data_IF_590695048729
#
_entry.id   IF_590695048729
#
_cell.length_a   1.000
_cell.length_b   1.000
_cell.length_c   1.000
_cell.angle_alpha   90.00
_cell.angle_beta   90.00
_cell.angle_gamma   90.00
#
_symmetry.space_group_name_H-M   'P 1'
#
loop_
_entity.id
_entity.type
_entity.pdbx_description
1 polymer ?
#
# COMPACT_ATOMS: atom_id res chain seq x y z
N UNK A 1 -41.41 -18.55 -1.57
CA UNK A 1 -39.94 -18.83 -2.42
C UNK A 1 -39.96 -16.96 -2.47
N UNK A 2 -38.73 -16.64 -1.21
CA UNK A 2 -38.82 -14.43 -1.27
C UNK A 2 -37.73 -14.19 -2.37
N UNK A 3 -37.92 -14.13 -3.71
CA UNK A 3 -37.30 -13.38 -4.48
C UNK A 3 -36.70 -12.31 -4.09
N UNK A 4 -35.37 -12.63 -2.66
CA UNK A 4 -34.24 -11.75 -2.82
C UNK A 4 -33.22 -11.10 -3.74
N UNK A 5 -33.57 -10.22 -4.43
CA UNK A 5 -32.78 -9.74 -5.69
C UNK A 5 -31.18 -9.32 -4.58
N UNK A 6 -30.68 -10.82 -4.55
CA UNK A 6 -28.56 -10.23 -4.19
C UNK A 6 -28.56 -9.14 -4.70
N UNK A 7 -28.07 -8.15 -3.89
CA UNK A 7 -27.73 -6.54 -4.10
C UNK A 7 -26.80 -7.21 -5.21
N UNK A 8 -26.62 -6.48 -6.04
CA UNK A 8 -25.75 -6.18 -7.30
C UNK A 8 -24.46 -5.06 -6.49
N UNK A 9 -24.59 -4.72 -5.20
CA UNK A 9 -23.72 -3.51 -4.82
C UNK A 9 -22.84 -4.04 -4.49
N UNK A 10 -22.43 -5.58 -3.33
CA UNK A 10 -21.00 -5.63 -2.71
C UNK A 10 -19.64 -5.83 -3.42
N UNK A 11 -20.52 -6.74 -4.59
CA UNK A 11 -19.04 -6.96 -5.56
C UNK A 11 -18.56 -5.88 -6.37
N UNK A 12 -19.22 -4.93 -6.39
CA UNK A 12 -18.93 -3.71 -7.13
C UNK A 12 -18.50 -2.76 -6.60
N UNK A 13 -18.68 -2.53 -5.17
CA UNK A 13 -18.13 -2.13 -4.18
C UNK A 13 -16.46 -2.51 -3.58
N UNK A 14 -16.62 -3.42 -3.78
CA UNK A 14 -15.29 -4.50 -3.43
C UNK A 14 -14.31 -4.24 -4.44
N UNK A 15 -14.63 -3.79 -5.84
CA UNK A 15 -13.77 -3.92 -6.66
C UNK A 15 -13.56 -2.40 -6.86
N UNK A 16 -14.16 -1.52 -6.79
CA UNK A 16 -13.49 -0.20 -7.15
C UNK A 16 -12.60 0.19 -5.89
N UNK A 17 -13.47 -0.09 -4.63
CA UNK A 17 -12.16 0.32 -3.32
C UNK A 17 -10.78 0.06 -3.65
N UNK A 18 -10.45 -1.44 -4.02
CA UNK A 18 -9.17 -2.31 -4.25
C UNK A 18 -9.02 -1.66 -5.64
N UNK A 19 -9.45 -0.80 -6.73
CA UNK A 19 -9.05 -0.02 -7.66
C UNK A 19 -8.77 1.23 -7.05
N UNK A 20 -9.20 1.94 -6.28
CA UNK A 20 -8.94 3.15 -5.73
C UNK A 20 -7.77 2.84 -4.54
N UNK A 21 -7.59 1.76 -4.18
CA UNK A 21 -6.27 0.80 -3.19
C UNK A 21 -5.29 1.05 -4.08
N UNK A 22 -5.35 0.57 -5.39
CA UNK A 22 -4.00 0.50 -6.38
C UNK A 22 -3.92 1.78 -6.72
N UNK A 23 -4.66 2.63 -6.78
CA UNK A 23 -4.44 3.66 -7.35
C UNK A 23 -3.60 4.89 -6.43
N UNK A 24 -4.25 4.56 -5.12
CA UNK A 24 -3.42 5.61 -4.26
C UNK A 24 -1.80 4.62 -3.85
N UNK A 25 -1.29 3.56 -3.92
CA UNK A 25 -0.29 2.60 -4.28
C UNK A 25 0.39 3.22 -5.09
N UNK A 26 -0.27 3.40 -6.70
CA UNK A 26 0.60 4.09 -7.73
C UNK A 26 1.05 5.39 -7.58
N UNK A 27 0.21 6.42 -7.17
CA UNK A 27 0.48 7.78 -7.00
C UNK A 27 1.55 7.40 -5.87
N UNK A 28 1.53 6.82 -4.85
CA UNK A 28 3.10 6.55 -4.32
C UNK A 28 4.28 6.80 -4.81
N UNK A 29 4.05 5.29 -5.66
CA UNK A 29 5.53 4.94 -6.27
C UNK A 29 5.55 6.37 -7.31
N UNK A 30 4.91 7.17 -7.96
CA UNK A 30 5.16 7.97 -8.90
C UNK A 30 5.74 8.46 -7.99
N UNK A 31 5.59 9.43 -7.03
CA UNK A 31 6.02 10.30 -5.74
C UNK A 31 7.41 10.18 -5.64
N UNK A 32 7.79 8.68 -5.53
CA UNK A 32 9.48 8.25 -5.40
C UNK A 32 9.79 8.36 -6.93
N UNK A 33 9.67 8.32 -8.02
CA UNK A 33 10.55 8.14 -9.28
C UNK A 33 10.14 10.01 -9.56
N UNK A 34 9.92 11.10 -9.02
CA UNK A 34 9.75 12.12 -8.94
C UNK A 34 11.07 13.02 -8.30
N UNK A 35 10.72 14.01 -8.10
CA UNK A 35 12.23 15.15 -6.98
C UNK A 35 12.15 14.37 -5.67
N UNK A 36 13.27 13.92 -5.47
CA UNK A 36 13.46 13.79 -4.20
C UNK A 36 12.35 14.26 -2.81
N UNK A 37 12.23 15.89 -3.02
CA UNK A 37 11.88 16.83 -1.78
C UNK A 37 10.81 16.51 -1.77
N UNK A 38 10.04 15.33 -2.58
CA UNK A 38 8.32 15.24 -1.98
C UNK A 38 8.20 13.81 -1.23
N UNK A 39 9.52 12.85 -0.96
CA UNK A 39 9.45 11.73 -0.36
C UNK A 39 10.46 12.02 1.15
N UNK A 40 11.52 13.03 0.42
CA UNK A 40 12.08 13.44 1.42
C UNK A 40 12.48 14.66 2.26
N UNK A 41 12.54 14.66 3.78
CA UNK A 41 13.03 15.31 3.66
C UNK A 41 14.65 15.80 3.93
N UNK A 42 15.90 16.42 3.88
CA UNK A 42 17.04 16.86 3.80
C UNK A 42 17.57 16.22 5.02
N UNK A 43 18.40 15.11 5.21
CA UNK A 43 19.38 15.05 6.41
C UNK A 43 20.49 15.57 6.52
N UNK A 44 21.08 15.69 7.72
CA UNK A 44 22.42 16.16 8.08
C UNK A 44 23.51 15.22 7.60
N UNK A 45 24.39 15.81 6.87
CA UNK A 45 25.55 15.08 6.32
C UNK A 45 26.04 13.91 7.23
N UNK A 46 26.51 12.86 7.24
CA UNK A 46 26.54 11.80 7.15
C UNK A 46 25.81 10.75 7.96
N UNK A 47 24.39 10.88 7.92
CA UNK A 47 23.33 10.84 8.71
C UNK A 47 22.00 9.80 7.66
N UNK A 48 22.06 8.65 7.98
CA UNK A 48 21.23 7.52 7.19
C UNK A 48 19.96 7.44 7.82
N UNK A 49 18.96 7.37 7.20
CA UNK A 49 17.95 7.22 7.89
C UNK A 49 17.38 5.54 7.18
N UNK A 50 16.67 4.73 7.54
CA UNK A 50 16.20 3.66 7.41
C UNK A 50 15.85 3.66 5.77
N UNK A 51 14.91 5.09 5.56
CA UNK A 51 14.31 4.66 4.55
C UNK A 51 15.35 4.78 3.28
N UNK A 52 16.69 5.81 3.55
CA UNK A 52 17.74 5.89 2.97
C UNK A 52 18.41 4.24 2.85
N UNK A 53 18.57 4.22 3.73
CA UNK A 53 19.73 2.33 4.24
C UNK A 53 18.69 1.73 2.82
N UNK A 54 17.38 1.45 2.73
CA UNK A 54 16.92 0.49 1.67
C UNK A 54 16.93 1.00 0.54
N UNK A 55 16.41 2.63 0.25
CA UNK A 55 17.01 3.37 -1.14
C UNK A 55 18.49 3.41 -1.73
N UNK A 56 19.36 2.73 -0.45
CA UNK A 56 20.71 2.49 -1.16
C UNK A 56 20.75 1.12 -2.24
N UNK A 57 19.91 0.19 -2.01
CA UNK A 57 19.80 -1.54 -2.72
C UNK A 57 19.16 -0.82 -4.09
N UNK A 58 18.81 0.37 -4.56
CA UNK A 58 18.28 0.48 -5.36
C UNK A 58 16.53 1.26 -5.23
N UNK A 59 16.01 1.18 -6.53
CA UNK A 59 14.77 1.96 -6.36
C UNK A 59 13.48 0.34 -5.55
N UNK A 60 13.99 0.52 -4.75
CA UNK A 60 12.98 -0.49 -3.71
C UNK A 60 11.26 0.12 -4.06
N UNK A 61 11.45 1.05 -3.10
CA UNK A 61 9.98 1.88 -3.03
C UNK A 61 9.32 1.82 -4.34
N UNK A 62 9.87 2.80 -5.23
CA UNK A 62 8.26 2.36 -6.65
C UNK A 62 8.07 1.57 -6.83
N UNK A 63 9.22 -0.03 -7.07
CA UNK A 63 9.15 -0.82 -7.26
C UNK A 63 8.28 -1.93 -6.47
N UNK A 64 8.13 -2.14 -5.66
CA UNK A 64 7.21 -2.74 -4.43
C UNK A 64 5.54 -2.12 -4.83
N UNK A 65 5.44 -0.10 -5.17
CA UNK A 65 4.47 0.27 -5.19
C UNK A 65 3.75 0.07 -6.40
N UNK A 66 4.49 -0.36 -7.25
CA UNK A 66 4.24 -0.49 -8.80
C UNK A 66 3.58 -1.87 -8.95
N UNK A 67 4.15 -3.07 -8.04
CA UNK A 67 4.00 -4.18 -7.97
C UNK A 67 2.77 -4.20 -7.37
N UNK A 68 2.58 -3.46 -5.95
CA UNK A 68 1.22 -3.58 -5.72
C UNK A 68 -0.03 -3.14 -6.17
N UNK A 69 0.40 -2.26 -7.26
CA UNK A 69 -1.11 -1.68 -7.85
C UNK A 69 -1.30 -2.49 -9.03
N UNK A 70 -0.32 -3.16 -9.22
CA UNK A 70 -0.30 -4.23 -10.47
C UNK A 70 -1.24 -5.41 -10.16
N UNK A 71 -0.88 -6.17 -9.45
CA UNK A 71 -1.22 -7.11 -8.70
C UNK A 71 -2.37 -6.92 -8.27
N UNK A 72 -2.84 -6.05 -7.13
CA UNK A 72 -4.25 -5.37 -6.80
C UNK A 72 -5.50 -4.90 -7.73
N UNK A 73 -5.00 -4.12 -9.00
CA UNK A 73 -5.84 -3.82 -9.73
C UNK A 73 -5.73 -4.85 -10.80
N UNK A 74 -5.00 -5.92 -10.83
CA UNK A 74 -5.09 -7.04 -11.93
C UNK A 74 -6.37 -8.05 -11.46
N UNK A 75 -6.12 -8.52 -10.20
CA UNK A 75 -6.87 -9.09 -9.15
C UNK A 75 -8.21 -8.85 -8.94
N UNK A 76 -8.54 -7.55 -8.69
CA UNK A 76 -9.85 -7.44 -8.81
C UNK A 76 -10.48 -7.03 -9.88
N UNK A 77 -10.05 -6.77 -10.58
CA UNK A 77 -10.27 -7.02 -12.52
C UNK A 77 -10.96 -8.47 -12.84
N UNK A 78 -10.03 -8.96 -12.67
CA UNK A 78 -10.52 -10.83 -12.80
C UNK A 78 -10.99 -11.21 -11.45
N UNK A 79 -11.38 -11.00 -10.44
CA UNK A 79 -11.44 -11.84 -9.30
C UNK A 79 -11.13 -12.89 -9.16
N UNK A 80 -9.82 -13.40 -9.06
CA UNK A 80 -8.89 -14.47 -8.79
C UNK A 80 -7.57 -13.80 -8.11
N UNK A 81 -7.44 -14.56 -6.93
CA UNK A 81 -6.41 -14.50 -6.34
C UNK A 81 -6.49 -13.09 -5.49
N UNK A 82 -7.34 -12.89 -4.76
CA UNK A 82 -7.60 -10.88 -4.91
C UNK A 82 -7.33 -11.01 -3.30
N UNK A 83 -7.51 -11.96 -2.37
CA UNK A 83 -7.25 -12.19 -0.87
C UNK A 83 -5.32 -12.04 -1.04
N UNK A 84 -4.60 -13.01 -1.90
CA UNK A 84 -3.00 -12.78 -1.93
C UNK A 84 -2.80 -11.78 -2.67
N UNK A 85 -3.47 -11.26 -3.21
CA UNK A 85 -2.94 -9.70 -3.97
C UNK A 85 -3.06 -8.47 -2.59
N UNK A 86 -3.87 -8.36 -2.18
CA UNK A 86 -4.05 -7.72 -0.78
C UNK A 86 -3.38 -7.76 0.12
N UNK A 87 -3.04 -9.55 0.63
CA UNK A 87 -1.86 -9.81 1.44
C UNK A 87 -0.31 -9.03 0.67
N UNK A 88 -0.46 -9.41 0.13
CA UNK A 88 1.12 -8.92 -0.93
C UNK A 88 1.29 -7.00 -0.58
N UNK A 89 0.14 -6.61 -1.00
CA UNK A 89 -0.48 -5.03 -0.64
C UNK A 89 0.15 -4.93 0.53
N UNK A 90 -0.53 -5.24 1.47
CA UNK A 90 -0.57 -5.36 2.67
C UNK A 90 0.99 -5.68 3.27
N UNK A 91 1.66 -6.47 3.21
CA UNK A 91 2.99 -6.53 2.97
C UNK A 91 3.82 -5.14 2.61
N UNK A 92 3.69 -4.53 1.38
CA UNK A 92 4.27 -3.20 0.70
C UNK A 92 3.78 -2.30 1.82
N UNK A 93 3.26 -1.76 2.09
CA UNK A 93 2.45 -0.90 2.92
C UNK A 93 3.00 -0.92 4.26
N UNK A 94 3.08 -1.94 4.81
CA UNK A 94 3.13 -2.62 6.49
C UNK A 94 4.77 -2.36 6.33
N UNK A 95 5.31 -2.71 5.69
CA UNK A 95 7.27 -2.91 5.58
C UNK A 95 7.58 -1.22 4.95
N UNK A 96 6.91 -0.52 4.26
CA UNK A 96 7.12 0.91 4.25
C UNK A 96 6.73 1.61 5.48
N UNK A 97 5.46 1.34 6.22
CA UNK A 97 5.21 1.95 6.98
C UNK A 97 5.43 2.09 8.71
N UNK A 98 6.27 0.45 8.89
CA UNK A 98 7.43 0.28 9.99
C UNK A 98 8.97 0.97 9.29
N UNK A 99 9.23 0.89 8.06
CA UNK A 99 10.29 1.74 7.83
C UNK A 99 10.71 2.98 8.41
N UNK A 100 9.40 3.73 8.04
CA UNK A 100 9.36 5.13 7.99
C UNK A 100 8.88 5.29 9.65
N UNK A 101 8.31 4.93 10.34
CA UNK A 101 8.39 4.88 12.02
C UNK A 101 9.41 4.68 12.41
N UNK A 102 9.98 3.44 11.85
CA UNK A 102 11.71 3.28 12.40
C UNK A 102 12.83 4.56 12.45
N UNK A 103 12.50 5.24 11.56
CA UNK A 103 13.16 6.15 11.07
C UNK A 103 12.96 7.46 11.77
N UNK A 104 11.59 7.59 11.87
CA UNK A 104 11.32 8.78 12.75
C UNK A 104 11.98 8.47 13.96
N UNK A 105 12.15 7.07 14.80
CA UNK A 105 12.75 7.11 15.81
C UNK A 105 14.33 7.50 15.87
N UNK A 106 15.23 7.10 14.91
CA UNK A 106 16.13 6.88 14.39
C UNK A 106 16.90 8.14 13.90
N UNK A 107 16.38 9.14 13.25
CA UNK A 107 16.69 10.03 12.29
C UNK A 107 16.18 11.48 13.01
N UNK A 108 17.70 12.66 13.32
CA UNK A 108 17.07 13.61 13.29
C UNK A 108 17.40 14.80 12.25
N UNK A 109 16.22 15.09 11.72
CA UNK A 109 15.05 15.28 12.37
C UNK A 109 13.93 14.33 12.21
N UNK A 110 13.63 13.93 12.67
CA UNK A 110 12.74 12.76 12.79
C UNK A 110 11.57 12.49 11.67
N UNK A 111 11.75 11.29 10.61
CA UNK A 111 11.17 11.62 9.55
C UNK A 111 9.79 11.72 9.85
N UNK A 112 8.52 11.72 8.69
CA UNK A 112 7.36 12.05 9.27
C UNK A 112 6.57 10.73 9.85
N UNK A 113 5.94 10.96 10.93
CA UNK A 113 5.31 9.97 11.52
C UNK A 113 4.08 10.40 10.66
N UNK A 114 3.65 10.73 9.69
CA UNK A 114 2.13 11.12 9.55
C UNK A 114 2.36 9.87 8.68
N UNK A 115 3.04 10.03 7.68
CA UNK A 115 3.12 8.99 6.43
C UNK A 115 3.28 7.71 6.90
N UNK A 116 4.37 7.41 8.10
CA UNK A 116 4.44 5.73 8.52
C UNK A 116 2.93 5.29 9.01
N UNK A 117 2.47 6.44 9.89
CA UNK A 117 1.07 6.07 10.55
C UNK A 117 -0.10 5.72 9.36
N UNK A 118 0.16 6.66 8.50
CA UNK A 118 -0.94 6.53 7.09
C UNK A 118 -0.71 4.99 6.21
N UNK A 119 0.65 4.83 6.28
CA UNK A 119 0.60 3.60 5.82
C UNK A 119 0.49 1.89 6.16
N UNK A 120 1.03 2.20 8.16
CA UNK A 120 0.21 1.36 8.69
C UNK A 120 -1.48 1.00 8.60
N UNK A 121 -2.20 2.18 8.30
CA UNK A 121 -3.47 2.25 8.05
C UNK A 121 -4.02 1.77 6.77
N UNK A 122 -3.55 2.08 6.18
CA UNK A 122 -3.49 1.25 4.53
C UNK A 122 -3.50 -0.20 4.74
N UNK A 123 -2.08 -0.80 5.39
CA UNK A 123 -2.27 -2.23 5.63
C UNK A 123 -3.37 -2.62 6.15
N UNK A 124 -3.56 -2.07 7.59
CA UNK A 124 -5.08 -2.45 8.20
C UNK A 124 -6.23 -2.68 6.86
N UNK A 125 -6.19 -1.70 6.22
CA UNK A 125 -7.27 -1.74 4.93
C UNK A 125 -7.34 -2.86 4.32
N UNK A 126 -5.59 -2.85 3.55
CA UNK A 126 -5.64 -4.35 2.90
C UNK A 126 -5.87 -5.49 3.56
N UNK A 127 -5.35 -6.14 4.69
CA UNK A 127 -6.26 -7.34 5.75
C UNK A 127 -7.68 -7.26 5.67
N UNK A 128 -8.44 -6.08 6.24
CA UNK A 128 -9.78 -6.32 6.04
C UNK A 128 -10.24 -6.31 4.47
N UNK A 129 -9.69 -5.74 3.43
CA UNK A 129 -10.58 -6.49 1.96
C UNK A 129 -10.02 -8.04 1.70
N UNK A 130 -9.25 -8.66 2.14
CA UNK A 130 -9.00 -10.10 1.89
C UNK A 130 -10.16 -10.91 2.83
N UNK A 131 -10.81 -10.10 3.87
CA UNK A 131 -12.49 -10.43 4.67
C UNK A 131 -13.48 -10.24 3.73
N UNK A 132 -13.23 -8.97 3.26
CA UNK A 132 -14.25 -8.61 2.66
C UNK A 132 -14.70 -9.47 0.70
N UNK A 133 -13.46 -9.83 0.22
CA UNK A 133 -13.26 -10.03 -0.86
C UNK A 133 -13.88 -11.83 -0.48
N UNK A 134 -13.23 -12.55 0.79
CA UNK A 134 -13.96 -13.98 1.20
C UNK A 134 -15.20 -14.05 1.37
N UNK A 135 -15.66 -13.11 2.13
CA UNK A 135 -17.01 -12.87 2.22
C UNK A 135 -18.06 -12.79 1.12
N UNK A 136 -17.30 -12.29 0.06
CA UNK A 136 -18.24 -12.59 -1.30
C UNK A 136 -17.61 -13.48 -1.89
N UNK A 137 -17.22 -14.66 -1.41
CA UNK A 137 -16.80 -15.51 -2.02
C UNK A 137 -15.63 -15.98 -2.96
N UNK A 138 -15.23 -14.96 -3.06
CA UNK A 138 -13.53 -15.00 -4.23
C UNK A 138 -12.65 -14.62 -3.33
N UNK A 139 -11.49 -15.64 -3.89
CA UNK A 139 -10.51 -15.91 -3.01
C UNK A 139 -8.92 -15.26 -3.48
#
# INVERSE_FOLDING_TARGET
MDGRSTPMVPMAGAKRLSLILALVAMFTGISYVGPSFWVRRPLPEGQLSLVVIIESWGPVWPVLFFLATAVVAVSAISRRYVGYAHSVAAGVWGFYGTAVLMSAVYSEPPAPILTGGLALGATLIHLGMIRVWSDLGVK
#
